data_IF_635078773654
#
_entry.id   IF_635078773654
#
_cell.length_a   1.000
_cell.length_b   1.000
_cell.length_c   1.000
_cell.angle_alpha   90.00
_cell.angle_beta   90.00
_cell.angle_gamma   90.00
#
_symmetry.space_group_name_H-M   'P 1'
#
loop_
_entity.id
_entity.type
_entity.pdbx_description
1 polymer ?
#
# COMPACT_ATOMS: atom_id res chain seq x y z
N UNK A 1 43.67 -4.91 -9.50
CA UNK A 1 42.96 -5.17 -8.47
C UNK A 1 42.34 -3.33 -8.36
N UNK A 2 42.51 -2.67 -8.58
CA UNK A 2 41.77 -1.01 -8.84
C UNK A 2 40.76 -1.47 -9.89
N UNK A 3 41.13 -1.91 -10.69
CA UNK A 3 40.06 -1.86 -11.80
C UNK A 3 38.90 -2.56 -11.27
N UNK A 4 39.01 -3.95 -10.97
CA UNK A 4 37.41 -4.47 -10.56
C UNK A 4 37.17 -3.53 -9.22
N UNK A 5 37.66 -2.47 -8.69
CA UNK A 5 37.07 -1.52 -7.54
C UNK A 5 36.12 -0.79 -8.41
N UNK A 6 36.72 0.04 -9.16
CA UNK A 6 36.40 0.83 -9.85
C UNK A 6 35.49 0.62 -10.45
N UNK A 7 35.27 -0.68 -11.14
CA UNK A 7 34.39 -1.39 -11.77
C UNK A 7 32.96 -1.52 -11.08
N UNK A 8 33.22 -1.74 -10.06
CA UNK A 8 32.15 -2.43 -9.07
C UNK A 8 31.50 -0.90 -8.18
N UNK A 9 31.98 0.20 -7.89
CA UNK A 9 31.82 1.75 -7.81
C UNK A 9 30.94 2.11 -9.12
N UNK A 10 31.27 1.97 -9.91
CA UNK A 10 30.27 2.21 -11.67
C UNK A 10 29.47 1.74 -11.46
N UNK A 11 29.38 0.31 -11.32
CA UNK A 11 27.92 -0.63 -11.27
C UNK A 11 27.04 -0.61 -10.14
N UNK A 12 27.77 0.18 -8.87
CA UNK A 12 27.12 0.63 -7.82
C UNK A 12 26.17 2.30 -7.77
N UNK A 13 26.68 2.77 -8.30
CA UNK A 13 26.56 4.34 -8.80
C UNK A 13 25.36 4.17 -9.82
N UNK A 14 25.66 3.53 -10.80
CA UNK A 14 24.49 2.77 -11.76
C UNK A 14 23.29 2.67 -11.63
N UNK A 15 23.51 1.67 -10.46
CA UNK A 15 22.13 0.87 -9.81
C UNK A 15 21.28 2.36 -9.15
N UNK A 16 22.05 3.15 -8.44
CA UNK A 16 21.56 4.51 -7.36
C UNK A 16 20.47 4.68 -8.49
N UNK A 17 21.27 5.48 -9.52
CA UNK A 17 20.84 6.07 -10.31
C UNK A 17 19.59 5.62 -11.33
N UNK A 18 19.48 4.60 -11.31
CA UNK A 18 18.23 3.66 -11.93
C UNK A 18 17.32 3.72 -10.89
N UNK A 19 17.79 3.04 -9.68
CA UNK A 19 16.38 2.86 -8.35
C UNK A 19 15.94 4.49 -8.44
N UNK A 20 16.77 5.30 -8.11
CA UNK A 20 16.77 6.60 -7.98
C UNK A 20 15.27 7.21 -8.85
N UNK A 21 16.01 7.11 -10.21
CA UNK A 21 14.84 7.14 -11.82
C UNK A 21 13.67 6.64 -11.36
N UNK A 22 13.85 4.99 -11.05
CA UNK A 22 12.14 4.28 -10.80
C UNK A 22 11.12 4.73 -9.78
N UNK A 23 12.09 5.12 -8.74
CA UNK A 23 11.34 5.73 -7.16
C UNK A 23 10.73 7.19 -7.96
N UNK A 24 11.43 7.36 -9.04
CA UNK A 24 10.20 9.09 -9.33
C UNK A 24 9.79 9.00 -10.43
N UNK A 25 9.52 7.78 -11.02
CA UNK A 25 8.23 7.21 -11.89
C UNK A 25 7.46 6.72 -11.45
N UNK A 26 5.94 7.40 -11.63
CA UNK A 26 4.92 6.84 -11.13
C UNK A 26 4.01 5.42 -11.51
N UNK A 27 4.53 4.87 -12.67
CA UNK A 27 4.13 3.47 -13.24
C UNK A 27 5.53 2.89 -12.71
N UNK A 28 6.88 2.82 -12.07
CA UNK A 28 7.37 1.98 -11.65
C UNK A 28 6.85 0.52 -10.32
N UNK A 29 6.51 -0.39 -10.44
CA UNK A 29 5.86 -1.24 -9.82
C UNK A 29 6.88 -1.46 -8.73
N UNK A 30 6.72 -2.08 -7.73
CA UNK A 30 7.35 -2.29 -6.43
C UNK A 30 7.92 -3.26 -6.27
N UNK A 31 8.03 -4.39 -6.97
CA UNK A 31 8.70 -5.48 -7.93
C UNK A 31 10.05 -5.32 -8.45
N UNK A 32 9.96 -4.43 -9.18
CA UNK A 32 10.90 -3.71 -10.37
C UNK A 32 11.72 -3.31 -9.53
N UNK A 33 11.02 -2.33 -8.72
CA UNK A 33 12.09 -1.64 -7.54
C UNK A 33 12.46 -2.37 -7.07
N UNK A 34 12.48 -3.49 -5.97
CA UNK A 34 12.43 -4.22 -5.14
C UNK A 34 13.85 -5.62 -5.89
N UNK A 35 13.61 -5.91 -7.12
CA UNK A 35 14.64 -6.20 -7.55
C UNK A 35 16.09 -5.49 -7.76
N UNK A 36 15.85 -4.40 -8.37
CA UNK A 36 16.86 -3.33 -8.48
C UNK A 36 17.21 -2.91 -6.54
N UNK A 37 16.72 -2.57 -6.00
CA UNK A 37 17.62 -2.72 -4.75
C UNK A 37 18.11 -3.69 -3.89
N UNK A 38 17.63 -5.16 -4.43
CA UNK A 38 18.51 -6.34 -3.48
C UNK A 38 19.27 -6.54 -4.79
N UNK A 39 19.53 -6.11 -5.81
CA UNK A 39 20.87 -6.06 -6.81
C UNK A 39 21.85 -5.20 -6.03
N UNK A 40 21.37 -4.08 -6.11
CA UNK A 40 22.14 -3.13 -4.92
C UNK A 40 22.98 -3.67 -4.14
N UNK A 41 22.41 -4.23 -2.84
CA UNK A 41 22.85 -4.86 -1.41
C UNK A 41 23.46 -5.76 -1.87
N UNK A 42 23.49 -6.44 -3.03
CA UNK A 42 24.37 -7.58 -3.18
C UNK A 42 25.55 -7.22 -4.07
N UNK A 43 25.81 -6.01 -4.35
CA UNK A 43 26.83 -5.32 -4.95
C UNK A 43 27.50 -4.75 -3.54
N UNK A 44 26.86 -4.28 -2.87
CA UNK A 44 27.24 -3.41 -1.49
C UNK A 44 28.00 -4.62 -0.75
N UNK A 45 27.43 -5.79 -0.57
CA UNK A 45 28.19 -6.94 0.27
C UNK A 45 29.18 -7.32 -0.48
N UNK A 46 29.29 -8.01 -1.86
CA UNK A 46 30.64 -8.37 -2.61
C UNK A 46 31.64 -6.89 -2.09
N UNK A 47 31.46 -5.19 -1.89
CA UNK A 47 32.52 -4.96 -2.04
C UNK A 47 32.98 -4.61 -0.38
N UNK A 48 31.95 -4.95 0.41
CA UNK A 48 32.55 -5.32 2.01
C UNK A 48 33.50 -6.71 2.13
N UNK A 49 33.48 -7.61 1.76
CA UNK A 49 34.27 -8.49 1.53
C UNK A 49 36.16 -8.17 0.94
N UNK A 50 35.72 -6.75 0.55
CA UNK A 50 37.43 -6.37 0.19
C UNK A 50 37.96 -5.42 0.81
N UNK A 51 38.80 -5.76 2.11
CA UNK A 51 39.30 -4.91 2.98
C UNK A 51 40.45 -4.03 2.67
N UNK A 52 41.22 -3.66 1.34
CA UNK A 52 42.18 -3.14 1.21
C UNK A 52 42.02 -1.80 1.67
N UNK A 53 42.97 -0.96 2.06
CA UNK A 53 43.17 0.58 2.72
C UNK A 53 42.46 1.47 1.73
N UNK A 54 42.70 1.21 0.24
CA UNK A 54 42.12 1.84 -0.85
C UNK A 54 40.29 1.92 -0.84
N UNK A 55 40.09 1.10 -0.13
CA UNK A 55 38.43 0.57 0.07
C UNK A 55 37.53 1.56 1.10
N UNK A 56 38.78 2.81 1.91
CA UNK A 56 37.88 3.61 2.78
C UNK A 56 37.02 4.58 2.01
N UNK A 57 37.34 4.92 1.31
CA UNK A 57 36.23 5.78 0.56
C UNK A 57 35.04 5.14 -0.10
N UNK A 58 35.36 4.28 -0.85
CA UNK A 58 34.68 3.65 -1.07
C UNK A 58 33.50 3.00 -0.38
N UNK A 59 33.92 2.53 0.87
CA UNK A 59 33.15 1.88 2.31
C UNK A 59 32.07 3.00 2.46
N UNK A 60 32.99 4.52 2.71
CA UNK A 60 31.99 5.36 3.62
C UNK A 60 30.33 5.26 2.94
N UNK A 61 30.95 5.38 1.07
CA UNK A 61 30.00 6.12 -0.03
C UNK A 61 29.14 4.55 0.15
N UNK A 62 29.25 3.49 0.29
CA UNK A 62 28.47 2.36 0.14
C UNK A 62 27.67 2.71 1.44
N UNK A 63 28.54 2.97 2.69
CA UNK A 63 26.96 2.82 4.32
C UNK A 63 26.24 4.11 3.70
N UNK A 64 26.58 4.92 2.98
CA UNK A 64 25.98 6.33 2.66
C UNK A 64 24.69 5.52 1.98
N UNK A 65 24.96 4.69 0.91
CA UNK A 65 24.33 4.12 -0.25
C UNK A 65 23.08 3.09 0.49
N UNK A 66 23.68 2.95 1.44
CA UNK A 66 22.46 1.56 2.45
C UNK A 66 21.86 2.29 3.24
N UNK A 67 22.61 3.43 3.62
CA UNK A 67 21.59 4.62 4.69
C UNK A 67 20.58 4.72 3.95
N UNK A 68 20.82 5.45 2.71
CA UNK A 68 19.72 6.04 1.62
C UNK A 68 18.44 4.79 1.18
N UNK A 69 19.20 4.08 1.05
CA UNK A 69 18.48 2.38 0.68
C UNK A 69 17.11 2.15 1.73
N UNK A 70 17.74 1.84 2.92
CA UNK A 70 16.79 1.79 3.51
C UNK A 70 15.88 2.88 4.32
N UNK A 71 16.14 4.23 3.54
CA UNK A 71 14.82 5.71 4.19
C UNK A 71 14.27 5.04 2.85
N UNK A 72 14.75 5.12 1.76
CA UNK A 72 13.91 4.63 0.44
C UNK A 72 13.01 3.23 0.71
N UNK A 73 13.17 2.58 1.26
CA UNK A 73 12.45 1.76 1.45
C UNK A 73 11.44 2.02 2.65
N UNK A 74 11.67 2.91 3.52
CA UNK A 74 10.60 2.79 4.54
C UNK A 74 9.62 3.91 4.18
N UNK A 75 10.22 4.61 3.59
CA UNK A 75 9.53 5.09 2.62
C UNK A 75 8.40 5.05 1.65
N UNK A 76 8.86 3.80 0.99
CA UNK A 76 8.05 3.08 -0.20
C UNK A 76 6.84 2.21 0.65
N UNK A 77 7.10 1.70 1.81
CA UNK A 77 6.46 0.61 2.74
C UNK A 77 5.02 1.86 3.46
N UNK A 78 5.74 3.38 3.82
CA UNK A 78 4.81 4.17 4.25
C UNK A 78 3.48 4.12 3.30
N UNK A 79 4.17 4.83 1.89
CA UNK A 79 3.05 5.14 0.90
C UNK A 79 2.15 4.18 0.22
N UNK A 80 2.90 2.71 0.33
CA UNK A 80 2.28 1.82 0.52
C UNK A 80 1.16 1.15 1.29
N UNK A 81 1.48 1.41 2.32
CA UNK A 81 0.13 1.12 3.74
C UNK A 81 -0.86 2.53 3.46
N UNK A 82 -0.72 3.22 3.49
CA UNK A 82 -1.39 4.78 3.54
C UNK A 82 -2.36 4.76 2.12
N UNK A 83 -1.77 4.10 1.16
CA UNK A 83 -2.80 4.13 -0.35
C UNK A 83 -3.77 3.03 0.41
N UNK A 84 -3.31 1.61 0.69
CA UNK A 84 -4.23 0.81 0.83
C UNK A 84 -5.19 1.09 2.21
N UNK A 85 -5.08 1.93 3.00
CA UNK A 85 -6.05 2.41 4.31
C UNK A 85 -6.51 3.54 3.50
N UNK A 86 -6.25 4.26 2.78
CA UNK A 86 -7.18 4.91 1.81
C UNK A 86 -8.09 4.47 1.13
N UNK A 87 -7.57 3.64 0.20
CA UNK A 87 -8.72 2.14 -0.84
C UNK A 87 -9.63 1.37 0.92
N UNK A 88 -9.08 0.96 1.74
CA UNK A 88 -10.10 0.53 2.81
C UNK A 88 -10.98 1.89 2.93
N UNK A 89 -10.56 2.94 3.20
CA UNK A 89 -11.92 4.09 3.65
C UNK A 89 -12.64 4.49 2.82
N UNK A 90 -12.23 4.26 1.38
CA UNK A 90 -13.06 4.44 -0.07
C UNK A 90 -14.41 3.33 0.05
N UNK A 91 -13.67 1.87 0.17
CA UNK A 91 -14.61 0.82 -0.01
C UNK A 91 -15.38 0.88 0.93
N UNK A 92 -15.33 1.37 2.54
CA UNK A 92 -16.25 1.16 3.21
C UNK A 92 -17.39 2.28 3.33
N UNK A 93 -16.45 3.97 2.43
CA UNK A 93 -17.59 4.75 2.43
C UNK A 93 -18.48 4.21 1.15
N UNK A 94 -18.24 3.70 0.03
CA UNK A 94 -18.81 3.13 -0.70
C UNK A 94 -20.04 2.02 -0.33
N UNK A 95 -19.81 1.77 0.39
CA UNK A 95 -20.65 0.39 1.31
C UNK A 95 -21.38 0.98 2.14
N UNK A 96 -21.19 2.19 2.81
CA UNK A 96 -22.28 2.80 3.43
C UNK A 96 -22.79 4.22 2.67
N UNK A 97 -22.66 4.33 1.64
CA UNK A 97 -23.51 5.40 0.38
C UNK A 97 -24.51 4.50 0.14
N UNK A 98 -24.25 3.07 -0.18
CA UNK A 98 -25.09 2.17 -1.05
C UNK A 98 -26.10 1.96 0.20
N UNK A 99 -25.50 2.15 1.56
CA UNK A 99 -26.93 1.25 2.63
C UNK A 99 -27.86 2.69 2.86
N UNK A 100 -27.23 3.86 3.05
CA UNK A 100 -28.07 5.26 3.00
C UNK A 100 -28.99 5.15 1.46
N UNK A 101 -28.44 5.11 0.89
CA UNK A 101 -28.96 5.53 -1.00
C UNK A 101 -30.45 3.64 -1.08
N UNK A 102 -30.40 2.94 -0.21
CA UNK A 102 -31.53 1.86 0.11
C UNK A 102 -32.38 2.41 1.23
N UNK A 103 -31.90 3.23 2.03
CA UNK A 103 -32.87 3.35 2.84
C UNK A 103 -33.75 4.61 2.78
N UNK A 104 -33.47 5.47 1.44
CA UNK A 104 -34.09 6.76 1.10
C UNK A 104 -35.00 6.33 -0.19
N UNK A 105 -35.04 5.09 -0.03
CA UNK A 105 -35.71 3.77 -1.44
C UNK A 105 -37.17 4.36 -0.56
N UNK A 106 -38.43 4.96 -1.08
CA UNK A 106 -39.82 4.59 -0.42
C UNK A 106 -40.61 3.37 0.06
N UNK A 107 -40.28 2.24 -0.31
CA UNK A 107 -40.24 0.77 -0.55
C UNK A 107 -39.78 0.31 0.89
N UNK A 108 -39.20 0.82 1.29
CA UNK A 108 -38.27 0.23 2.60
C UNK A 108 -38.78 1.09 3.91
N UNK A 109 -39.35 2.38 3.94
CA UNK A 109 -40.44 2.86 4.94
C UNK A 109 -41.45 2.39 4.92
N UNK A 110 -41.24 0.65 5.94
CA UNK A 110 -42.53 0.31 6.48
C UNK A 110 -42.90 1.62 7.62
N UNK A 111 -44.01 1.93 7.58
CA UNK A 111 -45.16 2.44 8.92
C UNK A 111 -45.19 1.44 9.84
N UNK A 112 -44.36 1.39 10.64
CA UNK A 112 -44.85 0.65 12.05
C UNK A 112 -46.37 0.44 12.51
N UNK A 113 -47.12 1.35 12.13
CA UNK A 113 -48.44 1.71 12.68
C UNK A 113 -49.51 1.43 11.38
N UNK A 114 -49.14 0.83 9.96
CA UNK A 114 -49.84 0.08 9.13
C UNK A 114 -50.76 -0.95 9.51
N UNK A 115 -49.95 -2.01 10.34
CA UNK A 115 -50.87 -3.45 10.80
C UNK A 115 -51.62 -3.29 11.66
N UNK A 116 -51.94 -2.11 12.58
CA UNK A 116 -53.11 -1.94 13.30
C UNK A 116 -54.28 -1.65 12.99
N UNK A 117 -54.94 -1.62 11.95
CA UNK A 117 -56.12 -0.78 12.18
C UNK A 117 -56.95 -2.08 11.13
N UNK A 118 -56.74 -3.41 11.41
CA UNK A 118 -57.76 -4.15 10.71
C UNK A 118 -58.22 -5.68 11.47
N UNK A 119 -58.06 -5.43 12.90
CA UNK A 119 -58.48 -6.66 13.72
C UNK A 119 -59.60 -6.09 14.46
N UNK A 120 -61.46 -5.19 13.96
CA UNK A 120 -62.02 -4.73 15.08
C UNK A 120 -63.49 -5.45 13.89
N UNK A 121 -63.31 -6.24 13.49
CA UNK A 121 -65.16 -6.39 13.05
C UNK A 121 -66.00 -7.72 12.36
N UNK A 122 -65.43 -8.67 13.66
CA UNK A 122 -65.79 -10.14 13.14
C UNK A 122 -66.01 -10.83 14.29
N UNK A 123 -66.49 -10.13 15.50
CA UNK A 123 -67.13 -11.06 16.51
C UNK A 123 -68.21 -10.63 17.00
N UNK A 124 -69.32 -10.84 16.40
CA UNK A 124 -70.55 -10.82 16.98
C UNK A 124 -71.76 -10.93 16.23
N UNK A 125 -72.27 -12.48 15.42
CA UNK A 125 -73.33 -12.88 15.68
C UNK A 125 -73.55 -14.39 15.28
N UNK A 126 -73.28 -14.77 16.66
CA UNK A 126 -74.14 -16.12 16.65
C UNK A 126 -74.40 -16.11 18.18
N UNK A 127 -75.21 -15.72 18.35
CA UNK A 127 -76.32 -15.91 19.24
C UNK A 127 -78.20 -15.42 19.39
N UNK A 128 -79.03 -16.30 18.80
CA UNK A 128 -80.27 -15.56 19.11
C UNK A 128 -80.79 -16.92 17.97
N UNK A 129 -81.40 -17.46 19.05
CA UNK A 129 -82.76 -18.61 18.88
C UNK A 129 -82.59 -19.67 18.15
#
# INVERSE_FOLDING_TARGET
>A
MADTLNKLIHEVNGLIDEITKMASTPDTTAEGLTSRMNNLEAKIAEMREHPDAEWQQARNDILGLSANLDSMQTALTREYEKSRDELSQLSNRSKAQKLYAAYDQPENQQDPNAENETIATAAMEEDKK
#
